data_IF_984048232284
#
_entry.id   IF_984048232284
#
_cell.length_a   1.000
_cell.length_b   1.000
_cell.length_c   1.000
_cell.angle_alpha   90.00
_cell.angle_beta   90.00
_cell.angle_gamma   90.00
#
_symmetry.space_group_name_H-M   'P 1'
#
loop_
_entity.id
_entity.type
_entity.pdbx_description
1 polymer ?
#
# COMPACT_ATOMS: atom_id res chain seq x y z
N UNK A 1 21.96 18.85 1.02
CA UNK A 1 21.33 17.92 2.29
C UNK A 1 22.55 16.90 2.70
N UNK A 2 22.69 17.61 4.27
CA UNK A 2 23.60 16.75 4.98
C UNK A 2 23.15 15.19 4.75
N UNK A 3 23.97 14.17 4.71
CA UNK A 3 23.97 13.06 5.42
C UNK A 3 22.92 12.34 6.33
N UNK A 4 23.11 13.18 7.42
CA UNK A 4 22.65 12.93 8.12
C UNK A 4 20.84 13.09 8.33
N UNK A 5 20.48 14.00 7.84
CA UNK A 5 19.23 14.53 7.22
C UNK A 5 18.65 13.37 6.68
N UNK A 6 19.69 12.62 5.23
CA UNK A 6 19.01 11.71 4.46
C UNK A 6 18.82 10.48 5.05
N UNK A 7 19.52 10.32 5.87
CA UNK A 7 19.68 9.13 6.74
C UNK A 7 18.01 8.90 7.52
N UNK A 8 18.23 10.05 8.26
CA UNK A 8 16.85 10.51 8.77
C UNK A 8 15.83 10.53 8.04
N UNK A 9 15.44 10.77 6.91
CA UNK A 9 14.29 10.87 6.19
C UNK A 9 14.57 9.15 5.82
N UNK A 10 14.85 8.76 5.36
CA UNK A 10 15.14 7.15 5.19
C UNK A 10 14.14 6.38 6.12
N UNK A 11 14.83 6.83 7.48
CA UNK A 11 14.43 5.96 8.70
C UNK A 11 12.57 6.10 8.59
N UNK A 12 12.61 7.60 8.90
CA UNK A 12 11.09 7.91 9.41
C UNK A 12 10.19 8.01 7.85
N UNK A 13 10.89 7.76 6.87
CA UNK A 13 9.47 7.71 5.59
C UNK A 13 9.68 6.56 4.69
N UNK A 14 10.99 6.56 3.78
CA UNK A 14 11.28 4.58 3.16
C UNK A 14 10.92 3.89 3.94
N UNK A 15 11.36 3.56 5.24
CA UNK A 15 11.46 2.29 5.84
C UNK A 15 9.80 1.88 6.31
N UNK A 16 9.23 2.49 6.80
CA UNK A 16 7.92 2.83 7.00
C UNK A 16 6.77 2.58 5.90
N UNK A 17 7.23 2.98 4.78
CA UNK A 17 6.07 2.82 3.71
C UNK A 17 7.01 1.46 2.82
N UNK A 18 7.92 1.12 2.87
CA UNK A 18 7.99 -0.64 2.74
C UNK A 18 7.55 -1.37 3.73
N UNK A 19 7.38 -1.25 4.93
CA UNK A 19 6.88 -2.27 6.03
C UNK A 19 5.72 -2.10 5.84
N UNK A 20 4.49 -1.18 5.66
CA UNK A 20 3.16 -0.78 5.09
C UNK A 20 2.85 -1.65 4.15
N UNK A 21 3.69 -1.64 2.66
CA UNK A 21 3.64 -2.34 1.68
C UNK A 21 3.80 -3.79 2.00
N UNK A 22 4.87 -4.27 2.70
CA UNK A 22 5.38 -5.85 3.30
C UNK A 22 3.49 -5.92 4.10
N UNK A 23 3.61 -5.46 4.77
CA UNK A 23 2.24 -5.47 5.79
C UNK A 23 0.79 -6.07 5.10
N UNK A 24 0.72 -4.80 4.02
CA UNK A 24 -0.47 -4.82 2.94
C UNK A 24 -0.80 -6.39 2.10
N UNK A 25 0.32 -6.49 1.33
CA UNK A 25 0.57 -7.29 0.23
C UNK A 25 0.98 -8.71 0.91
N UNK A 26 1.77 -9.15 1.99
CA UNK A 26 1.86 -10.61 2.88
C UNK A 26 1.27 -10.90 4.02
N UNK A 27 0.59 -9.95 4.47
CA UNK A 27 -0.45 -10.12 5.44
C UNK A 27 -1.48 -9.66 5.42
N UNK A 28 -2.07 -8.72 5.57
CA UNK A 28 -2.97 -8.29 5.17
C UNK A 28 -4.22 -8.66 4.11
N UNK A 29 -3.69 -8.74 2.90
CA UNK A 29 -4.36 -9.69 1.63
C UNK A 29 -4.72 -10.80 1.70
N UNK A 30 -4.09 -11.70 1.80
CA UNK A 30 -3.97 -13.05 2.19
C UNK A 30 -4.59 -13.40 3.73
N UNK A 31 -4.73 -12.85 4.39
CA UNK A 31 -5.39 -12.80 5.61
C UNK A 31 -7.01 -12.67 5.18
N UNK A 32 -7.22 -11.56 4.80
CA UNK A 32 -8.44 -11.08 3.97
C UNK A 32 -9.16 -11.72 2.96
N UNK A 33 -7.98 -12.51 2.20
CA UNK A 33 -8.56 -13.87 1.47
C UNK A 33 -9.30 -14.69 2.27
N UNK A 34 -8.57 -15.26 2.79
CA UNK A 34 -9.04 -16.53 3.64
C UNK A 34 -9.73 -16.22 4.53
N UNK A 35 -10.28 -15.65 5.11
CA UNK A 35 -11.26 -14.69 5.72
C UNK A 35 -12.36 -15.02 4.93
N UNK A 36 -12.63 -13.91 3.93
CA UNK A 36 -13.63 -13.91 2.52
C UNK A 36 -13.68 -15.52 2.34
N UNK A 37 -13.05 -16.37 1.52
CA UNK A 37 -13.71 -17.56 1.58
C UNK A 37 -13.79 -18.81 2.30
N UNK A 38 -12.96 -18.74 3.38
CA UNK A 38 -13.31 -19.92 4.65
C UNK A 38 -14.81 -19.36 4.85
N UNK A 39 -15.22 -18.28 4.86
CA UNK A 39 -16.22 -17.65 5.98
C UNK A 39 -15.82 -18.06 7.56
N UNK A 40 -15.04 -18.01 8.31
CA UNK A 40 -14.83 -18.49 9.09
C UNK A 40 -15.25 -17.91 10.47
N UNK A 41 -16.60 -16.62 9.98
CA UNK A 41 -17.54 -16.46 11.18
C UNK A 41 -18.86 -17.65 10.67
N UNK A 42 -19.56 -18.34 9.52
CA UNK A 42 -20.26 -18.51 9.38
C UNK A 42 -21.36 -19.25 10.25
N UNK A 43 -20.91 -19.75 11.38
CA UNK A 43 -21.57 -20.48 11.70
C UNK A 43 -23.20 -20.14 12.71
N UNK A 44 -23.42 -18.44 12.29
CA UNK A 44 -24.41 -17.74 12.68
C UNK A 44 -25.16 -17.77 11.82
N UNK A 45 -26.53 -17.99 11.21
CA UNK A 45 -27.79 -17.27 10.21
C UNK A 45 -27.91 -15.91 10.68
N UNK A 46 -27.94 -14.88 9.79
CA UNK A 46 -28.20 -13.24 9.30
C UNK A 46 -26.40 -12.54 9.98
N UNK A 47 -25.15 -13.08 10.10
CA UNK A 47 -24.08 -11.84 10.66
C UNK A 47 -23.34 -11.70 9.52
N UNK A 48 -23.31 -12.96 8.06
CA UNK A 48 -22.74 -12.47 7.28
C UNK A 48 -22.72 -11.45 6.81
N UNK A 49 -23.68 -10.29 6.07
CA UNK A 49 -23.68 -9.87 5.11
C UNK A 49 -22.87 -8.56 6.64
N UNK A 50 -23.15 -8.48 7.54
CA UNK A 50 -22.63 -7.48 8.35
C UNK A 50 -21.44 -7.56 8.43
N UNK A 51 -20.49 -8.58 8.62
CA UNK A 51 -19.05 -8.83 8.85
C UNK A 51 -18.61 -8.84 7.07
N UNK A 52 -19.30 -8.93 6.29
CA UNK A 52 -18.44 -9.28 4.53
C UNK A 52 -18.98 -7.01 4.52
N UNK A 53 -19.53 -6.54 5.16
CA UNK A 53 -19.65 -5.05 5.06
C UNK A 53 -18.28 -4.37 5.68
N UNK A 54 -18.31 -5.19 7.06
CA UNK A 54 -17.33 -4.41 7.84
C UNK A 54 -15.62 -4.87 7.43
N UNK A 55 -15.57 -6.03 7.08
CA UNK A 55 -14.60 -6.71 5.75
C UNK A 55 -14.06 -5.36 4.87
N UNK A 56 -15.26 -4.84 4.15
CA UNK A 56 -15.36 -4.54 3.09
C UNK A 56 -14.48 -2.90 3.25
N UNK A 57 -15.21 -2.11 4.70
CA UNK A 57 -14.31 -1.26 5.34
C UNK A 57 -12.90 -1.03 5.06
N UNK A 58 -12.77 -2.19 5.97
CA UNK A 58 -11.48 -2.30 6.55
C UNK A 58 -10.56 -2.38 5.14
N UNK A 59 -10.91 -3.01 3.86
CA UNK A 59 -10.35 -3.15 2.59
C UNK A 59 -9.91 -1.98 2.26
N UNK A 60 -10.94 -0.81 2.35
CA UNK A 60 -10.61 0.08 1.73
C UNK A 60 -9.80 0.92 2.46
N UNK A 61 -9.86 1.26 4.00
CA UNK A 61 -9.22 2.15 4.80
C UNK A 61 -7.62 1.94 4.53
N UNK A 62 -7.86 0.12 5.28
CA UNK A 62 -5.91 -0.07 4.47
C UNK A 62 -5.23 0.71 3.50
N UNK A 63 -6.37 0.24 2.42
CA UNK A 63 -6.07 0.49 0.71
C UNK A 63 -5.75 1.66 0.42
N UNK A 64 -6.59 2.61 1.20
CA UNK A 64 -6.49 4.57 1.52
C UNK A 64 -4.87 4.30 2.37
N UNK A 65 -4.60 4.01 2.92
CA UNK A 65 -3.82 4.48 3.73
C UNK A 65 -2.31 4.11 3.00
N UNK A 66 -2.39 2.76 2.65
CA UNK A 66 -1.43 2.07 1.49
C UNK A 66 -0.61 3.11 1.08
N UNK A 67 -1.99 3.31 -0.05
CA UNK A 67 -1.56 4.89 -1.18
C UNK A 67 -1.11 5.93 -0.66
N UNK A 68 -1.71 6.54 0.66
CA UNK A 68 -1.45 7.29 1.48
C UNK A 68 0.18 7.60 1.64
N UNK A 69 0.46 6.52 1.83
CA UNK A 69 1.86 6.36 2.15
C UNK A 69 2.84 6.53 1.32
N UNK A 70 2.17 5.51 0.16
CA UNK A 70 3.28 5.69 -1.43
C UNK A 70 3.05 6.65 -1.98
N UNK A 71 1.98 7.42 -2.05
CA UNK A 71 2.38 9.10 -2.69
C UNK A 71 2.65 9.80 -1.55
N UNK A 72 2.93 9.82 -0.58
CA UNK A 72 3.66 10.68 0.74
C UNK A 72 5.41 10.57 0.50
N UNK A 73 5.71 9.20 -0.17
CA UNK A 73 6.92 8.91 -0.44
C UNK A 73 7.73 9.54 -1.51
N UNK A 74 6.63 9.39 -3.00
CA UNK A 74 7.10 10.20 -3.64
C UNK A 74 7.16 11.69 -3.78
N UNK A 75 5.89 12.17 -2.98
CA UNK A 75 5.93 13.47 -2.83
C UNK A 75 7.47 14.19 -2.12
N UNK A 76 7.55 13.60 -1.16
CA UNK A 76 8.37 13.76 -0.41
C UNK A 76 9.85 13.41 -1.54
N UNK A 77 10.07 12.57 -2.05
CA UNK A 77 11.03 12.33 -3.02
C UNK A 77 11.23 13.69 -4.45
N UNK A 78 10.16 14.05 -4.42
CA UNK A 78 10.20 15.14 -5.56
C UNK A 78 10.49 16.42 -4.60
N UNK A 79 10.05 16.55 -3.45
CA UNK A 79 10.89 17.79 -2.78
C UNK A 79 12.38 17.54 -2.66
N UNK A 80 12.46 16.39 -2.32
CA UNK A 80 14.62 16.13 -2.20
C UNK A 80 15.01 16.60 -3.34
N UNK A 81 14.66 16.08 -4.38
CA UNK A 81 15.36 16.55 -5.47
C UNK A 81 15.13 17.71 -6.15
N UNK A 82 13.93 18.36 -6.00
CA UNK A 82 14.31 19.80 -6.17
C UNK A 82 15.31 20.55 -5.30
N UNK A 83 15.65 20.32 -4.02
CA UNK A 83 16.29 20.64 -3.27
C UNK A 83 18.10 20.42 -3.15
N UNK A 84 18.49 19.55 -3.97
CA UNK A 84 19.13 18.66 -4.44
C UNK A 84 20.21 19.21 -5.64
N UNK A 85 21.37 19.59 -5.01
CA UNK A 85 22.55 20.39 -5.82
C UNK A 85 23.03 19.69 -7.25
N UNK A 86 23.54 20.35 -7.99
CA UNK A 86 23.98 19.95 -9.59
C UNK A 86 24.90 19.13 -9.25
N UNK A 87 26.08 18.93 -8.54
CA UNK A 87 27.04 17.83 -7.84
C UNK A 87 26.16 16.53 -7.63
N UNK A 88 25.15 16.66 -6.38
CA UNK A 88 24.44 15.79 -5.97
C UNK A 88 23.74 14.35 -7.18
N UNK A 89 23.00 15.65 -8.12
CA UNK A 89 22.08 15.17 -9.01
C UNK A 89 23.07 14.74 -10.27
N UNK A 90 24.28 14.81 -10.56
CA UNK A 90 24.60 14.05 -11.61
C UNK A 90 25.29 12.46 -11.18
N UNK A 91 25.12 12.67 -9.51
CA UNK A 91 25.53 10.77 -9.64
C UNK A 91 24.78 10.08 -9.74
N UNK A 92 25.34 9.03 -10.27
CA UNK A 92 23.95 7.95 -9.83
C UNK A 92 23.12 7.36 -8.65
N UNK A 93 23.66 8.12 -7.70
CA UNK A 93 22.72 8.41 -6.74
C UNK A 93 21.12 9.23 -6.82
N UNK A 94 21.96 10.42 -7.30
CA UNK A 94 21.03 11.40 -7.73
C UNK A 94 20.01 10.99 -8.84
N UNK A 95 20.24 10.31 -9.95
CA UNK A 95 19.72 9.69 -10.95
C UNK A 95 18.61 8.69 -10.34
N UNK A 96 18.99 7.49 -9.68
CA UNK A 96 17.63 6.86 -8.83
C UNK A 96 16.38 7.62 -8.91
N UNK A 97 16.43 8.69 -8.44
CA UNK A 97 15.11 9.80 -7.70
C UNK A 97 14.33 10.06 -9.21
N UNK A 98 14.61 9.85 -10.14
CA UNK A 98 13.89 10.01 -11.44
C UNK A 98 12.94 8.70 -11.31
N UNK A 99 13.08 7.76 -11.46
CA UNK A 99 12.38 6.56 -11.38
C UNK A 99 11.15 6.61 -10.37
N UNK A 100 11.28 7.22 -9.28
CA UNK A 100 10.30 7.28 -8.28
C UNK A 100 8.66 7.77 -8.69
N UNK A 101 8.60 8.23 -9.47
CA UNK A 101 7.34 8.29 -10.24
C UNK A 101 6.88 7.21 -11.10
N UNK A 102 7.56 6.30 -11.64
CA UNK A 102 7.11 5.51 -12.21
C UNK A 102 6.83 4.05 -11.12
N UNK A 103 7.68 4.21 -10.15
CA UNK A 103 7.90 3.57 -9.03
C UNK A 103 6.32 3.47 -8.28
N UNK A 104 5.69 4.96 -7.92
CA UNK A 104 4.64 5.07 -7.20
C UNK A 104 3.44 4.61 -7.76
N UNK A 105 3.43 4.84 -9.61
CA UNK A 105 2.16 4.90 -10.63
C UNK A 105 2.50 3.22 -10.60
N UNK A 106 2.80 2.21 -10.29
CA UNK A 106 3.63 0.65 -10.54
C UNK A 106 2.72 0.14 -9.18
N UNK A 107 3.28 0.68 -8.25
CA UNK A 107 2.35 0.16 -6.86
C UNK A 107 0.64 0.79 -6.59
N UNK A 108 0.62 1.99 -7.29
CA UNK A 108 -1.16 2.45 -7.12
C UNK A 108 -1.66 1.07 -8.23
N UNK A 109 -1.31 0.58 -9.06
CA UNK A 109 -1.65 -0.50 -9.81
C UNK A 109 -1.90 -1.62 -8.66
N UNK A 110 -0.61 -2.02 -7.90
CA UNK A 110 -0.53 -2.73 -7.71
C UNK A 110 -1.73 -3.23 -6.56
N UNK A 111 -1.41 -1.99 -5.33
CA UNK A 111 -2.42 -1.92 -4.62
C UNK A 111 -3.82 -1.80 -4.88
N UNK A 112 -3.84 -0.85 -5.80
CA UNK A 112 -5.76 -0.99 -6.25
C UNK A 112 -6.58 -2.57 -6.81
N UNK A 113 -5.36 -2.95 -7.12
CA UNK A 113 -5.39 -4.33 -8.34
C UNK A 113 -5.73 -5.24 -7.30
N UNK A 114 -5.21 -5.73 -6.17
CA UNK A 114 -5.02 -6.12 -5.32
C UNK A 114 -6.55 -5.87 -4.61
N UNK A 115 -6.97 -4.69 -4.29
CA UNK A 115 -8.31 -4.36 -3.70
C UNK A 115 -8.97 -4.89 -4.21
N UNK A 116 -9.25 -4.23 -5.70
CA UNK A 116 -10.60 -5.23 -6.51
C UNK A 116 -10.57 -5.83 -6.40
N UNK A 117 -9.35 -7.22 -6.87
CA UNK A 117 -9.32 -8.54 -6.27
C UNK A 117 -10.41 -9.12 -5.24
N UNK A 118 -9.67 -8.73 -3.90
CA UNK A 118 -10.06 -8.67 -2.60
C UNK A 118 -11.47 -8.58 -2.46
N UNK A 119 -11.70 -7.70 -2.66
CA UNK A 119 -13.31 -6.80 -2.99
C UNK A 119 -14.30 -7.84 -3.90
N UNK A 120 -13.82 -8.27 -4.92
CA UNK A 120 -14.68 -8.95 -5.73
C UNK A 120 -14.73 -10.59 -5.12
N UNK A 121 -13.59 -11.26 -4.88
CA UNK A 121 -13.40 -12.46 -3.63
C UNK A 121 -14.68 -11.98 -2.23
N UNK A 122 -15.14 -11.19 -1.51
CA UNK A 122 -16.12 -10.78 -0.63
C UNK A 122 -17.56 -11.07 -1.62
N UNK A 123 -17.76 -10.37 -2.71
CA UNK A 123 -19.05 -10.31 -3.46
C UNK A 123 -19.40 -11.87 -4.12
N UNK A 124 -18.32 -12.18 -4.73
CA UNK A 124 -18.30 -13.79 -5.50
C UNK A 124 -18.93 -14.89 -4.51
N UNK A 125 -17.73 -14.83 -3.04
CA UNK A 125 -18.81 -15.61 -2.19
C UNK A 125 -20.14 -15.67 -2.00
N UNK A 126 -20.81 -14.92 -2.32
CA UNK A 126 -22.40 -14.58 -1.97
C UNK A 126 -23.07 -15.00 -3.17
N UNK A 127 -22.40 -15.35 -4.25
CA UNK A 127 -23.42 -15.94 -5.14
C UNK A 127 -23.27 -17.25 -5.33
N UNK A 128 -22.41 -18.00 -4.44
CA UNK A 128 -22.48 -19.44 -4.66
C UNK A 128 -23.57 -20.02 -3.53
N UNK A 129 -24.38 -19.47 -2.64
CA UNK A 129 -25.09 -20.00 -1.83
C UNK A 129 -26.54 -19.53 -3.13
#
# INVERSE_FOLDING_TARGET
>A
MEDRQLLGWMNHRIYPTFAMFIAYFMIFAPIFAFVSVSKWWSDKPGIDQIISIGLLIVLIAVTLLTLLMAWGMVFDIKALVSSMSAELASTDFGKTFKGFVAFGVVFTILILGTAAGLGLLVFSAAFRS
#
